data_IF_769931661854
#
_entry.id   IF_769931661854
#
_cell.length_a   1.000
_cell.length_b   1.000
_cell.length_c   1.000
_cell.angle_alpha   90.00
_cell.angle_beta   90.00
_cell.angle_gamma   90.00
#
_symmetry.space_group_name_H-M   'P 1'
#
loop_
_entity.id
_entity.type
_entity.pdbx_description
1 polymer ?
#
# COMPACT_ATOMS: atom_id res chain seq x y z
N UNK A 1 -17.17 53.92 -16.61
CA UNK A 1 -17.11 53.37 -17.82
C UNK A 1 -18.10 52.65 -18.07
N UNK A 2 -19.64 52.96 -18.41
CA UNK A 2 -20.00 53.04 -19.80
C UNK A 2 -19.78 51.99 -20.75
N UNK A 3 -20.66 50.87 -21.20
CA UNK A 3 -21.81 51.17 -22.18
C UNK A 3 -22.70 49.60 -21.98
N UNK A 4 -24.03 49.99 -21.32
CA UNK A 4 -24.87 49.55 -22.33
C UNK A 4 -24.85 49.00 -23.67
N UNK A 5 -25.76 48.35 -24.32
CA UNK A 5 -27.22 48.20 -25.16
C UNK A 5 -27.80 47.10 -25.07
N UNK A 6 -29.00 47.20 -24.12
CA UNK A 6 -30.64 47.44 -24.55
C UNK A 6 -30.97 47.14 -25.52
N UNK A 7 -31.72 45.91 -25.48
CA UNK A 7 -33.09 45.82 -26.17
C UNK A 7 -33.65 45.19 -27.71
N UNK A 8 -34.63 44.65 -27.61
CA UNK A 8 -35.81 44.08 -27.46
C UNK A 8 -36.69 42.94 -28.39
N UNK A 9 -37.64 41.72 -27.37
CA UNK A 9 -38.88 41.58 -28.30
C UNK A 9 -39.46 40.96 -27.53
N UNK A 10 -40.70 41.85 -26.99
CA UNK A 10 -42.03 40.87 -26.32
C UNK A 10 -43.00 40.49 -27.84
N UNK A 11 -42.89 39.10 -27.80
CA UNK A 11 -44.07 38.80 -28.20
C UNK A 11 -45.08 37.84 -27.79
N UNK A 12 -46.22 38.41 -26.88
CA UNK A 12 -46.95 37.56 -26.53
C UNK A 12 -48.39 37.48 -27.61
N UNK A 13 -49.15 36.00 -27.97
CA UNK A 13 -49.82 35.68 -28.25
C UNK A 13 -50.93 34.38 -27.37
N UNK A 14 -51.64 35.14 -26.90
CA UNK A 14 -52.69 35.17 -25.75
C UNK A 14 -53.97 34.33 -27.12
N UNK A 15 -53.90 33.24 -27.24
CA UNK A 15 -56.05 32.89 -26.55
C UNK A 15 -56.25 31.17 -26.97
N UNK A 16 -57.20 30.60 -26.38
CA UNK A 16 -58.09 30.02 -26.16
C UNK A 16 -57.74 28.73 -26.61
N UNK A 17 -57.97 27.73 -25.36
CA UNK A 17 -58.36 26.19 -25.36
C UNK A 17 -59.92 25.85 -26.50
N UNK A 18 -59.40 24.87 -27.01
CA UNK A 18 -60.11 23.97 -27.83
C UNK A 18 -59.64 22.31 -27.49
N UNK A 19 -60.26 21.45 -26.39
CA UNK A 19 -60.08 20.33 -26.52
C UNK A 19 -60.49 19.24 -26.83
N UNK A 20 -59.34 18.48 -27.73
CA UNK A 20 -59.64 17.40 -28.35
C UNK A 20 -58.82 16.01 -27.53
N UNK A 21 -59.16 15.25 -27.08
CA UNK A 21 -58.63 14.20 -26.60
C UNK A 21 -59.04 12.91 -27.43
N UNK A 22 -57.88 11.91 -28.17
CA UNK A 22 -58.57 10.40 -28.25
C UNK A 22 -58.06 9.69 -27.16
N UNK A 23 -59.28 8.41 -27.34
CA UNK A 23 -59.10 7.71 -26.37
C UNK A 23 -58.75 5.98 -26.83
N UNK A 24 -58.20 5.47 -26.72
CA UNK A 24 -58.19 3.54 -27.09
C UNK A 24 -56.29 3.49 -27.50
N UNK A 25 -55.62 3.01 -27.28
CA UNK A 25 -55.87 1.64 -26.24
C UNK A 25 -54.85 1.04 -25.16
N UNK A 26 -55.17 0.50 -24.15
CA UNK A 26 -54.65 0.57 -22.66
C UNK A 26 -53.60 -0.64 -23.03
N UNK A 27 -52.33 -0.40 -21.78
CA UNK A 27 -51.38 -1.01 -22.12
C UNK A 27 -49.97 -0.71 -20.75
N UNK A 28 -50.95 -0.36 -19.43
CA UNK A 28 -50.22 -0.40 -18.21
C UNK A 28 -48.86 -0.29 -17.61
N UNK A 29 -48.26 1.15 -17.00
CA UNK A 29 -47.88 1.37 -15.70
C UNK A 29 -48.39 2.71 -15.12
N UNK A 30 -49.02 2.72 -13.97
CA UNK A 30 -49.33 3.84 -13.12
C UNK A 30 -48.23 4.70 -12.61
N UNK A 31 -48.19 6.00 -12.39
CA UNK A 31 -48.41 7.05 -11.51
C UNK A 31 -48.52 8.15 -11.90
N UNK A 32 -49.39 9.27 -10.40
CA UNK A 32 -50.21 10.50 -11.06
C UNK A 32 -51.04 10.53 -11.85
N UNK A 33 -52.21 10.92 -10.79
CA UNK A 33 -53.53 11.30 -10.84
C UNK A 33 -53.90 12.55 -11.63
N UNK A 34 -54.99 12.24 -12.52
CA UNK A 34 -56.17 13.22 -12.28
C UNK A 34 -56.71 12.81 -13.55
N UNK A 35 -58.14 12.70 -13.15
CA UNK A 35 -58.90 12.47 -13.73
C UNK A 35 -59.76 14.17 -14.42
N UNK A 36 -59.94 13.79 -15.63
CA UNK A 36 -61.45 14.75 -16.26
C UNK A 36 -61.88 14.09 -17.56
N UNK A 37 -63.41 14.37 -17.19
CA UNK A 37 -63.66 13.35 -18.17
C UNK A 37 -64.82 14.93 -19.12
N UNK A 38 -64.35 14.23 -21.07
CA UNK A 38 -65.96 14.97 -22.14
C UNK A 38 -66.11 14.17 -22.56
N UNK A 39 -67.39 14.44 -23.13
CA UNK A 39 -68.25 13.52 -23.83
C UNK A 39 -68.32 13.55 -25.56
N UNK A 40 -68.50 12.94 -26.08
CA UNK A 40 -68.77 13.17 -27.50
C UNK A 40 -69.56 13.79 -28.71
N UNK A 41 -68.28 14.53 -29.21
CA UNK A 41 -69.61 15.06 -30.81
C UNK A 41 -68.76 14.72 -32.40
N UNK A 42 -69.68 14.05 -32.41
CA UNK A 42 -69.59 14.12 -33.96
C UNK A 42 -68.64 14.59 -35.49
N UNK A 43 -68.22 13.55 -36.17
CA UNK A 43 -67.67 13.31 -37.52
C UNK A 43 -67.98 14.47 -38.27
N UNK A 44 -66.58 14.79 -39.06
CA UNK A 44 -66.98 15.64 -40.47
C UNK A 44 -65.89 15.48 -41.26
N UNK A 45 -65.71 14.65 -42.52
CA UNK A 45 -64.06 14.29 -43.65
C UNK A 45 -63.22 15.47 -43.60
N UNK A 46 -61.61 15.74 -42.89
CA UNK A 46 -61.10 16.45 -43.53
C UNK A 46 -60.39 16.06 -45.10
N UNK A 47 -60.04 16.70 -46.40
CA UNK A 47 -59.28 16.79 -47.01
C UNK A 47 -57.98 16.45 -47.15
N UNK A 48 -57.81 15.09 -48.02
CA UNK A 48 -56.08 14.26 -48.34
C UNK A 48 -55.22 14.90 -48.41
N UNK A 49 -54.75 16.24 -48.07
CA UNK A 49 -53.55 16.83 -48.62
C UNK A 49 -52.50 17.74 -47.37
N UNK A 50 -53.26 18.02 -46.40
CA UNK A 50 -52.37 18.37 -44.90
C UNK A 50 -51.29 17.48 -44.62
N UNK A 51 -51.54 16.19 -44.81
CA UNK A 51 -50.63 15.00 -44.15
C UNK A 51 -49.07 15.46 -44.73
N UNK A 52 -49.16 15.72 -45.85
CA UNK A 52 -47.46 15.55 -46.59
C UNK A 52 -46.52 16.72 -46.19
N UNK A 53 -47.41 17.62 -45.69
CA UNK A 53 -46.35 18.72 -45.35
C UNK A 53 -45.67 18.70 -43.55
N UNK A 54 -46.71 17.97 -42.99
CA UNK A 54 -46.01 17.88 -41.39
C UNK A 54 -44.58 16.86 -41.48
N UNK A 55 -44.41 16.00 -42.28
CA UNK A 55 -43.28 14.93 -41.83
C UNK A 55 -42.21 15.58 -42.69
N UNK A 56 -42.07 16.16 -43.24
CA UNK A 56 -40.79 16.49 -43.98
C UNK A 56 -39.71 17.85 -42.75
N UNK A 57 -40.58 17.97 -41.66
CA UNK A 57 -40.00 18.95 -40.97
C UNK A 57 -39.07 18.01 -39.63
N UNK A 58 -39.71 17.08 -39.32
CA UNK A 58 -39.16 15.83 -37.94
C UNK A 58 -38.18 15.45 -38.45
N UNK A 59 -37.25 15.36 -39.66
CA UNK A 59 -36.37 14.50 -40.06
C UNK A 59 -34.80 15.41 -39.68
N UNK A 60 -35.04 16.58 -39.33
CA UNK A 60 -34.46 17.82 -39.43
C UNK A 60 -33.98 18.11 -38.29
N UNK A 61 -34.87 17.99 -37.22
CA UNK A 61 -34.88 18.36 -35.66
C UNK A 61 -34.97 16.94 -34.46
N UNK A 62 -34.75 16.13 -35.35
CA UNK A 62 -34.05 15.09 -34.02
C UNK A 62 -32.35 14.92 -33.89
N UNK A 63 -31.73 15.90 -34.68
CA UNK A 63 -30.35 15.58 -34.82
C UNK A 63 -29.84 16.57 -33.84
N UNK A 64 -30.25 17.81 -33.19
CA UNK A 64 -30.14 18.14 -32.48
C UNK A 64 -30.29 17.83 -30.65
N UNK A 65 -30.59 17.15 -30.08
CA UNK A 65 -31.12 16.78 -28.92
C UNK A 65 -29.63 16.72 -28.48
N UNK A 66 -29.16 18.18 -27.15
CA UNK A 66 -28.17 17.81 -26.48
C UNK A 66 -27.76 16.35 -26.04
N UNK A 67 -27.15 15.67 -26.68
CA UNK A 67 -25.94 14.57 -26.08
C UNK A 67 -26.33 14.76 -24.23
N UNK A 68 -26.97 13.66 -23.60
CA UNK A 68 -27.31 13.43 -21.88
C UNK A 68 -25.75 13.74 -21.69
N UNK A 69 -25.29 14.65 -21.16
CA UNK A 69 -23.87 14.92 -20.78
C UNK A 69 -23.60 13.59 -19.36
N UNK A 70 -22.58 12.91 -20.11
CA UNK A 70 -22.36 11.47 -19.89
C UNK A 70 -21.26 12.13 -18.60
N UNK A 71 -22.34 12.26 -17.48
CA UNK A 71 -20.88 12.01 -15.94
C UNK A 71 -20.20 11.87 -16.20
N UNK A 72 -18.49 12.15 -16.55
CA UNK A 72 -17.31 11.00 -16.89
C UNK A 72 -17.48 10.12 -15.61
N UNK A 73 -17.27 9.14 -15.74
CA UNK A 73 -16.83 8.25 -14.63
C UNK A 73 -16.74 8.41 -13.47
N UNK A 74 -17.88 8.50 -12.54
CA UNK A 74 -17.38 8.85 -11.23
C UNK A 74 -15.96 8.40 -10.59
N UNK A 75 -15.66 8.74 -9.94
CA UNK A 75 -14.31 8.73 -9.16
C UNK A 75 -15.12 7.10 -8.29
N UNK A 76 -14.56 6.11 -8.57
CA UNK A 76 -14.98 4.71 -7.50
C UNK A 76 -14.56 5.45 -6.58
N UNK A 77 -15.10 5.38 -5.33
CA UNK A 77 -14.56 5.37 -4.00
C UNK A 77 -13.21 4.20 -3.74
N UNK A 78 -11.83 5.09 -3.77
CA UNK A 78 -10.91 3.99 -3.91
C UNK A 78 -11.03 3.36 -2.65
N UNK A 79 -10.86 1.95 -2.25
CA UNK A 79 -11.06 1.62 -1.21
C UNK A 79 -9.91 2.03 -0.07
N UNK A 80 -10.21 2.11 0.87
CA UNK A 80 -9.01 2.97 1.74
C UNK A 80 -7.91 2.29 2.12
N UNK A 81 -6.97 2.49 1.86
CA UNK A 81 -5.32 1.78 1.27
C UNK A 81 -5.23 1.50 3.21
N UNK A 82 -5.31 -0.59 2.94
CA UNK A 82 -5.02 -0.58 4.61
C UNK A 82 -3.60 -0.01 4.84
N UNK A 83 -3.01 0.20 6.41
CA UNK A 83 -2.42 0.86 6.73
C UNK A 83 -0.98 -0.38 6.37
N UNK A 84 0.50 0.20 6.45
CA UNK A 84 1.38 -0.47 6.19
C UNK A 84 1.88 -1.33 7.13
N UNK A 85 1.98 -2.16 7.97
CA UNK A 85 2.78 -2.94 9.20
C UNK A 85 3.64 -3.51 8.99
N UNK A 86 4.56 -4.01 10.06
CA UNK A 86 5.33 -5.25 10.08
C UNK A 86 5.21 -6.05 11.36
N UNK A 87 5.17 -7.07 11.63
CA UNK A 87 5.56 -7.37 13.21
C UNK A 87 7.00 -7.97 12.79
N UNK A 88 7.87 -7.25 14.03
CA UNK A 88 9.07 -7.82 14.04
C UNK A 88 9.52 -8.48 15.76
N UNK A 89 10.55 -9.30 15.53
CA UNK A 89 11.15 -9.90 16.58
C UNK A 89 13.30 -10.29 16.15
N UNK A 90 13.36 -9.66 17.03
CA UNK A 90 14.79 -10.29 16.94
C UNK A 90 15.06 -10.89 18.49
N UNK A 91 15.62 -11.78 17.99
CA UNK A 91 15.84 -13.52 19.37
C UNK A 91 17.33 -13.95 19.38
N UNK A 92 17.60 -14.19 20.04
CA UNK A 92 18.63 -14.61 20.57
C UNK A 92 18.30 -15.99 21.01
N UNK A 93 19.57 -17.06 20.81
CA UNK A 93 19.09 -18.36 21.34
C UNK A 93 19.76 -18.39 22.69
N UNK A 94 19.20 -19.53 23.70
CA UNK A 94 19.64 -18.89 25.41
C UNK A 94 19.28 -20.47 25.07
N UNK A 95 20.00 -21.03 26.38
CA UNK A 95 20.35 -22.28 27.08
C UNK A 95 19.64 -22.55 28.61
N UNK A 96 17.93 -22.67 28.81
CA UNK A 96 17.35 -23.24 29.86
C UNK A 96 17.19 -24.65 29.87
N UNK A 97 17.79 -25.01 31.60
CA UNK A 97 17.24 -26.80 31.71
C UNK A 97 17.43 -27.96 30.52
N UNK A 98 18.51 -27.55 30.29
CA UNK A 98 18.96 -28.67 29.23
C UNK A 98 18.72 -28.25 27.49
N UNK A 99 17.76 -27.48 27.11
CA UNK A 99 16.89 -27.21 26.16
C UNK A 99 17.62 -25.83 25.27
N UNK A 100 17.91 -25.46 24.06
CA UNK A 100 18.41 -24.22 23.51
C UNK A 100 16.65 -24.13 22.99
N UNK A 101 16.64 -22.55 23.38
CA UNK A 101 15.21 -21.92 23.24
C UNK A 101 15.51 -20.83 22.81
N UNK A 102 14.52 -20.41 21.43
CA UNK A 102 14.62 -18.62 21.38
C UNK A 102 14.17 -17.72 21.93
N UNK A 103 14.73 -17.07 22.60
CA UNK A 103 14.38 -15.82 23.55
C UNK A 103 14.28 -14.39 22.98
N UNK A 104 12.91 -13.61 23.20
CA UNK A 104 13.19 -12.49 22.63
C UNK A 104 13.96 -11.22 23.00
N UNK A 105 14.69 -10.48 22.31
CA UNK A 105 15.87 -9.55 22.51
C UNK A 105 14.83 -8.51 22.74
N UNK A 106 14.85 -7.49 23.69
CA UNK A 106 14.39 -6.38 23.91
C UNK A 106 15.40 -5.12 23.48
N UNK A 107 15.22 -3.64 23.19
CA UNK A 107 15.84 -2.86 23.46
C UNK A 107 16.68 -2.20 24.33
N UNK A 108 17.69 -2.39 24.38
CA UNK A 108 18.71 -2.14 25.67
C UNK A 108 19.14 -3.53 26.15
N UNK A 109 18.83 -4.50 25.91
CA UNK A 109 19.19 -6.32 26.07
C UNK A 109 20.76 -5.81 25.99
N UNK A 110 21.57 -6.70 26.85
CA UNK A 110 22.50 -7.16 26.93
C UNK A 110 22.89 -8.29 26.34
N UNK A 111 23.22 -8.31 25.24
CA UNK A 111 24.11 -9.76 24.77
C UNK A 111 25.61 -9.82 24.68
N UNK A 112 25.61 -11.38 24.36
CA UNK A 112 27.48 -11.08 25.05
C UNK A 112 28.36 -11.91 23.31
N UNK A 113 29.16 -11.65 22.88
CA UNK A 113 29.99 -12.13 21.69
C UNK A 113 29.59 -13.78 21.96
N UNK A 114 29.09 -14.12 20.74
CA UNK A 114 29.18 -15.92 20.49
C UNK A 114 27.57 -15.94 20.40
N UNK A 115 26.84 -15.02 20.71
CA UNK A 115 25.25 -15.37 20.72
C UNK A 115 24.63 -15.61 20.03
N UNK A 116 23.48 -15.92 19.77
CA UNK A 116 23.30 -16.84 18.24
C UNK A 116 21.83 -15.85 18.17
N UNK A 117 22.20 -15.10 17.11
CA UNK A 117 20.53 -14.02 16.68
C UNK A 117 19.91 -14.22 15.06
N UNK A 118 19.07 -14.48 15.60
CA UNK A 118 17.85 -14.62 14.16
C UNK A 118 16.66 -13.62 14.15
N UNK A 119 16.23 -12.86 12.93
CA UNK A 119 15.32 -11.87 12.71
C UNK A 119 13.73 -12.57 12.49
N UNK A 120 12.91 -12.35 12.43
CA UNK A 120 11.75 -12.47 12.29
C UNK A 120 10.67 -11.56 11.81
N UNK A 121 9.96 -11.33 11.23
CA UNK A 121 8.91 -10.63 10.57
C UNK A 121 7.84 -11.34 9.40
N UNK A 122 6.55 -10.32 9.79
CA UNK A 122 5.89 -10.98 8.90
C UNK A 122 4.67 -9.37 8.61
N UNK A 123 4.95 -8.72 7.09
CA UNK A 123 4.10 -8.08 6.83
C UNK A 123 2.77 -7.73 6.28
N UNK A 124 1.75 -6.83 6.73
CA UNK A 124 0.65 -7.15 6.61
C UNK A 124 -0.08 -7.36 5.10
N UNK A 125 0.44 -6.43 4.73
CA UNK A 125 0.30 -6.60 2.82
C UNK A 125 1.67 -6.64 2.29
N UNK A 126 1.28 -7.26 1.08
CA UNK A 126 2.73 -7.32 0.10
C UNK A 126 3.61 -5.87 -0.15
N UNK A 127 4.61 -5.93 0.56
CA UNK A 127 5.69 -5.16 0.10
C UNK A 127 7.26 -5.29 0.34
N UNK A 128 8.18 -4.07 0.43
CA UNK A 128 9.83 -4.29 0.24
C UNK A 128 9.81 -4.36 1.79
N UNK A 129 11.06 -5.53 2.01
CA UNK A 129 11.78 -4.75 3.57
C UNK A 129 12.69 -5.04 3.12
N UNK A 130 13.43 -4.60 4.01
CA UNK A 130 15.48 -4.21 4.09
C UNK A 130 15.66 -4.39 5.14
N UNK A 131 16.77 -4.99 5.80
CA UNK A 131 17.14 -5.46 6.78
C UNK A 131 18.79 -5.03 7.28
N UNK A 132 19.19 -3.95 7.63
CA UNK A 132 20.74 -3.75 8.04
C UNK A 132 21.18 -3.78 9.49
N UNK A 133 22.45 -4.70 10.02
CA UNK A 133 23.12 -4.06 10.99
C UNK A 133 24.04 -3.39 10.41
N UNK A 134 24.10 -2.75 11.77
CA UNK A 134 25.22 -1.56 12.19
C UNK A 134 25.80 -2.15 13.80
N UNK A 135 27.40 -2.44 13.81
CA UNK A 135 28.27 -2.21 14.82
C UNK A 135 28.24 -1.08 15.25
N UNK A 136 29.15 -1.56 16.53
CA UNK A 136 29.63 0.00 17.30
C UNK A 136 30.39 0.83 16.27
N UNK A 137 31.36 0.24 15.51
CA UNK A 137 32.28 0.64 14.76
C UNK A 137 31.77 1.48 13.40
N UNK A 138 30.27 1.34 13.42
CA UNK A 138 29.86 1.76 11.99
C UNK A 138 29.88 1.20 10.79
N UNK A 139 30.35 -0.33 11.14
CA UNK A 139 30.32 -1.13 9.70
C UNK A 139 29.02 -1.64 9.66
N UNK A 140 28.47 -1.76 8.41
CA UNK A 140 26.98 -2.21 8.22
C UNK A 140 27.32 -3.24 7.17
N UNK A 141 25.96 -3.92 7.89
CA UNK A 141 25.95 -5.54 7.63
C UNK A 141 24.27 -5.56 6.92
N UNK A 142 24.73 -5.86 5.53
CA UNK A 142 23.40 -6.16 4.88
C UNK A 142 22.57 -7.45 5.28
N UNK A 143 21.59 -7.52 5.72
CA UNK A 143 20.92 -9.39 6.72
C UNK A 143 19.61 -9.53 5.47
N UNK A 144 18.91 -8.19 5.02
CA UNK A 144 17.73 -8.53 3.93
C UNK A 144 17.76 -7.40 2.92
N UNK A 145 17.38 -7.97 1.84
CA UNK A 145 17.52 -9.35 1.04
C UNK A 145 18.98 -9.14 1.14
N UNK A 146 19.42 -10.56 1.09
CA UNK A 146 20.98 -11.10 0.79
C UNK A 146 20.89 -12.36 0.34
N UNK A 147 21.28 -12.82 -0.30
CA UNK A 147 21.49 -14.74 -0.86
C UNK A 147 22.45 -15.02 0.36
N UNK A 148 23.20 -14.64 0.80
CA UNK A 148 23.76 -15.25 2.03
C UNK A 148 23.09 -15.61 2.98
N UNK A 149 21.76 -14.61 4.00
CA UNK A 149 21.06 -15.10 4.75
C UNK A 149 19.53 -15.31 4.70
N UNK A 150 19.38 -15.28 3.36
CA UNK A 150 18.28 -15.27 2.45
C UNK A 150 18.16 -15.84 1.64
N UNK A 151 18.87 -16.99 1.02
CA UNK A 151 18.72 -17.46 -0.76
C UNK A 151 17.57 -17.71 -1.48
N UNK A 152 17.57 -17.25 -2.11
CA UNK A 152 15.98 -17.50 -3.28
C UNK A 152 14.86 -16.92 -2.80
N UNK A 153 14.65 -16.20 -1.91
CA UNK A 153 14.23 -15.29 -1.40
C UNK A 153 13.43 -13.90 -2.55
N UNK A 154 12.68 -14.14 -3.10
CA UNK A 154 12.44 -12.53 -3.63
C UNK A 154 11.23 -11.88 -3.08
N UNK A 155 11.45 -10.08 -3.46
CA UNK A 155 10.74 -9.30 -3.31
C UNK A 155 9.60 -8.87 -4.40
N UNK A 156 8.68 -8.36 -4.02
CA UNK A 156 7.91 -8.44 -2.61
C UNK A 156 7.77 -9.39 -1.87
N UNK A 157 7.89 -8.94 -0.78
CA UNK A 157 6.98 -10.24 0.46
C UNK A 157 6.06 -10.14 0.61
N UNK A 158 5.41 -11.19 0.88
CA UNK A 158 3.74 -11.96 0.60
C UNK A 158 3.04 -11.00 2.00
N UNK A 159 2.03 -10.20 1.88
CA UNK A 159 1.12 -10.01 3.32
C UNK A 159 0.83 -11.65 3.69
N UNK A 160 0.89 -11.25 5.18
CA UNK A 160 0.34 -12.57 6.05
C UNK A 160 1.33 -13.96 6.07
N UNK A 161 2.62 -13.68 5.53
CA UNK A 161 3.64 -14.70 5.69
C UNK A 161 4.67 -14.57 6.30
N UNK A 162 5.59 -15.56 7.33
CA UNK A 162 6.41 -15.27 8.03
C UNK A 162 8.13 -15.65 7.24
N UNK A 163 8.84 -14.31 7.67
CA UNK A 163 10.04 -14.63 6.70
C UNK A 163 11.18 -14.56 7.99
N UNK A 164 11.74 -15.60 8.07
CA UNK A 164 13.03 -15.64 8.92
C UNK A 164 14.99 -14.86 8.23
N UNK A 165 15.49 -14.64 8.98
CA UNK A 165 16.69 -13.89 8.44
C UNK A 165 17.56 -14.73 9.94
N UNK A 166 18.53 -15.27 9.91
CA UNK A 166 18.45 -16.05 8.36
C UNK A 166 17.51 -17.15 8.15
N UNK A 167 17.01 -17.48 6.64
CA UNK A 167 15.99 -18.09 5.80
C UNK A 167 15.86 -19.72 6.41
N UNK A 168 17.54 -20.08 6.71
CA UNK A 168 17.48 -21.54 6.63
C UNK A 168 16.90 -21.72 8.34
N UNK A 169 16.28 -22.26 8.87
CA UNK A 169 15.29 -22.68 9.87
C UNK A 169 16.37 -23.21 11.14
N UNK A 170 17.63 -23.72 10.49
CA UNK A 170 18.46 -24.26 11.65
C UNK A 170 19.78 -23.45 11.95
N UNK A 171 19.50 -22.03 10.86
CA UNK A 171 21.11 -21.17 10.92
C UNK A 171 20.17 -19.97 11.94
N UNK A 172 21.68 -19.48 12.91
CA UNK A 172 21.33 -18.45 13.63
C UNK A 172 22.77 -17.22 13.32
N UNK A 173 22.66 -16.17 13.39
CA UNK A 173 23.64 -15.56 12.96
C UNK A 173 24.19 -15.38 14.14
N UNK A 174 26.00 -14.96 14.53
CA UNK A 174 26.38 -14.95 15.40
C UNK A 174 26.86 -13.55 15.90
N UNK A 175 27.51 -13.28 16.89
CA UNK A 175 28.12 -11.71 17.40
C UNK A 175 29.49 -12.39 17.06
N UNK A 176 30.20 -11.46 17.05
CA UNK A 176 31.76 -11.64 17.16
C UNK A 176 32.44 -10.80 17.69
N UNK A 177 33.05 -10.48 17.82
CA UNK A 177 33.73 -10.08 18.77
C UNK A 177 34.04 -8.67 19.16
N UNK A 178 33.60 -7.51 17.99
CA UNK A 178 33.37 -6.47 18.12
C UNK A 178 32.24 -5.57 19.26
N UNK A 179 32.57 -5.58 20.28
CA UNK A 179 31.65 -5.19 21.47
C UNK A 179 31.23 -3.80 21.27
N UNK A 180 30.05 -2.86 21.80
CA UNK A 180 29.50 -1.89 21.68
C UNK A 180 27.86 -2.21 21.48
N UNK A 181 27.47 -1.10 21.37
CA UNK A 181 26.47 -1.11 20.65
C UNK A 181 26.02 -1.18 19.68
N UNK A 182 25.02 -2.30 19.33
CA UNK A 182 24.42 -2.90 18.24
C UNK A 182 23.59 -2.13 17.98
N UNK A 183 23.03 -2.06 16.55
CA UNK A 183 21.86 -1.42 16.05
C UNK A 183 21.30 -2.30 14.75
N UNK A 184 19.63 -2.55 14.41
CA UNK A 184 19.23 -3.13 13.38
C UNK A 184 18.30 -2.16 13.11
N UNK A 185 18.32 -1.98 11.61
CA UNK A 185 17.46 -0.80 11.01
C UNK A 185 16.41 -2.01 10.07
N UNK A 186 15.46 -1.38 10.27
CA UNK A 186 14.02 -2.08 9.42
C UNK A 186 13.08 -1.11 8.37
N UNK A 187 13.86 -1.18 7.56
CA UNK A 187 12.57 -0.76 6.39
C UNK A 187 11.75 -1.39 5.78
N UNK A 188 10.43 -1.07 5.98
CA UNK A 188 8.94 -1.42 5.27
C UNK A 188 8.54 -0.53 3.91
N UNK A 189 8.83 -0.70 2.76
CA UNK A 189 7.85 0.25 1.91
C UNK A 189 7.19 -0.47 1.01
N UNK A 190 5.79 0.10 0.90
CA UNK A 190 5.17 -0.16 -0.62
C UNK A 190 5.76 -0.18 -2.09
N UNK A 191 6.53 0.13 -2.03
CA UNK A 191 7.40 0.76 -3.08
C UNK A 191 8.46 0.16 -3.31
N UNK A 192 9.10 -0.15 -4.48
CA UNK A 192 10.67 -0.92 -4.38
C UNK A 192 11.48 0.36 -4.16
N UNK A 193 12.68 0.07 -3.44
CA UNK A 193 13.64 0.87 -3.36
C UNK A 193 14.80 0.64 -3.46
N UNK A 194 14.83 0.86 -5.32
CA UNK A 194 16.22 0.47 -5.70
C UNK A 194 17.24 0.89 -5.50
N UNK A 195 17.12 2.45 -4.74
CA UNK A 195 18.45 2.88 -4.09
C UNK A 195 19.00 2.43 -2.93
N UNK A 196 17.96 1.67 -1.91
CA UNK A 196 18.42 1.01 -1.05
C UNK A 196 19.02 -0.42 -1.42
N UNK A 197 18.34 -1.11 -2.82
CA UNK A 197 19.05 -2.11 -3.65
C UNK A 197 20.49 -2.05 -3.46
N UNK A 198 20.81 -1.00 -4.81
CA UNK A 198 21.80 -0.97 -5.22
C UNK A 198 23.32 -0.70 -3.66
N UNK A 199 23.04 -0.02 -2.79
CA UNK A 199 23.66 0.25 -1.78
C UNK A 199 23.58 -0.94 -0.58
N UNK A 200 22.97 -1.62 -0.96
CA UNK A 200 23.24 -3.27 -0.15
C UNK A 200 23.50 -4.13 -0.98
N UNK A 201 24.05 -4.22 -2.57
CA UNK A 201 24.26 -5.18 -3.40
C UNK A 201 26.29 -4.67 -3.68
N UNK A 202 26.68 -3.33 -3.21
CA UNK A 202 27.66 -2.87 -3.02
C UNK A 202 28.02 -3.51 -1.83
N UNK A 203 27.46 -2.98 -0.23
CA UNK A 203 27.94 -3.96 0.76
C UNK A 203 27.86 -5.11 1.07
N UNK A 204 27.48 -6.19 0.25
CA UNK A 204 27.27 -7.44 0.79
C UNK A 204 28.42 -7.78 -0.25
N UNK A 205 28.66 -7.16 -1.55
CA UNK A 205 29.73 -7.64 -2.14
C UNK A 205 31.02 -7.15 -1.38
N UNK A 206 31.40 -6.39 -1.20
CA UNK A 206 32.17 -5.88 -0.04
C UNK A 206 32.28 -6.62 1.16
N UNK A 207 31.36 -7.09 1.78
CA UNK A 207 31.47 -8.06 3.06
C UNK A 207 32.06 -9.25 2.16
N UNK A 208 31.87 -10.04 1.25
CA UNK A 208 32.23 -11.22 1.03
C UNK A 208 33.95 -11.04 0.58
N UNK A 209 34.09 -10.05 0.48
CA UNK A 209 35.51 -9.71 -0.32
C UNK A 209 36.70 -9.77 1.10
N UNK A 210 36.18 -9.28 2.70
CA UNK A 210 36.46 -9.09 3.76
C UNK A 210 36.58 -10.39 4.48
N UNK A 211 36.27 -11.04 4.04
CA UNK A 211 35.25 -12.83 4.85
C UNK A 211 36.81 -13.21 4.29
N UNK A 212 37.04 -13.29 3.02
CA UNK A 212 38.24 -14.37 2.16
C UNK A 212 39.88 -13.82 2.24
N UNK A 213 40.11 -13.15 3.37
CA UNK A 213 41.22 -12.72 3.60
C UNK A 213 42.20 -11.73 3.25
N UNK A 214 41.89 -11.37 1.95
CA UNK A 214 42.95 -9.92 1.58
C UNK A 214 42.14 -8.68 2.19
N UNK A 215 42.81 -8.64 3.58
CA UNK A 215 42.13 -7.57 4.63
C UNK A 215 42.76 -6.17 4.75
N UNK A 216 43.63 -5.99 3.56
CA UNK A 216 44.45 -4.73 3.70
C UNK A 216 44.24 -3.78 2.98
N UNK A 217 43.30 -3.80 1.87
CA UNK A 217 42.68 -2.71 0.82
C UNK A 217 41.84 -1.59 1.37
N UNK A 218 42.76 -0.38 1.61
CA UNK A 218 41.87 1.24 2.22
C UNK A 218 40.27 0.80 0.92
N UNK A 219 39.28 0.64 2.07
CA UNK A 219 38.00 0.11 1.59
C UNK A 219 37.71 1.47 1.67
N UNK A 220 36.72 1.73 0.55
CA UNK A 220 35.67 2.99 -0.16
C UNK A 220 35.12 3.24 1.01
N UNK A 221 35.16 4.61 1.30
CA UNK A 221 34.42 5.22 2.67
C UNK A 221 32.81 5.00 2.62
N UNK A 222 32.18 3.74 2.22
CA UNK A 222 31.01 3.81 1.90
C UNK A 222 29.85 4.31 2.94
N UNK A 223 30.71 3.95 4.31
CA UNK A 223 30.08 4.87 5.34
C UNK A 223 29.89 5.87 5.59
N UNK A 224 30.55 7.02 4.89
CA UNK A 224 30.00 8.25 4.78
C UNK A 224 28.83 8.79 3.49
N UNK A 225 28.74 7.79 2.57
CA UNK A 225 27.48 7.59 2.22
C UNK A 225 26.31 6.86 2.07
N UNK A 226 26.20 5.50 3.31
CA UNK A 226 25.30 5.64 4.28
C UNK A 226 25.64 6.40 5.48
N UNK A 227 25.31 7.43 5.23
CA UNK A 227 25.26 8.14 6.72
C UNK A 227 23.57 7.12 7.55
N UNK A 228 23.40 7.09 8.56
CA UNK A 228 21.63 6.63 9.09
C UNK A 228 20.88 7.76 9.23
N UNK A 229 21.54 9.24 8.72
CA UNK A 229 20.99 10.46 8.08
C UNK A 229 19.50 10.33 6.63
N UNK A 230 20.47 8.73 5.88
CA UNK A 230 19.93 8.45 4.32
C UNK A 230 18.96 7.26 4.71
N UNK A 231 19.54 6.94 5.79
CA UNK A 231 18.07 5.32 6.08
C UNK A 231 17.16 5.78 6.43
N UNK A 232 17.35 7.06 7.67
CA UNK A 232 16.02 7.62 8.54
C UNK A 232 15.79 8.41 8.06
N UNK A 233 16.07 9.03 6.61
CA UNK A 233 15.09 10.03 5.65
C UNK A 233 13.52 9.73 5.37
N UNK A 234 13.54 8.56 5.70
CA UNK A 234 11.83 8.05 5.74
C UNK A 234 11.27 8.95 6.46
N UNK A 235 10.54 10.11 6.39
CA UNK A 235 9.82 11.04 7.19
C UNK A 235 8.49 10.26 7.57
N UNK A 236 8.26 9.44 8.72
CA UNK A 236 6.57 9.28 9.31
C UNK A 236 7.41 9.15 10.67
N UNK A 237 6.00 9.60 10.96
CA UNK A 237 6.10 9.30 12.75
C UNK A 237 6.72 7.72 12.76
N UNK A 238 7.01 7.94 14.29
CA UNK A 238 7.64 6.39 14.91
C UNK A 238 6.61 5.58 15.37
N UNK A 239 6.34 4.45 14.56
CA UNK A 239 5.49 3.68 14.35
C UNK A 239 4.96 3.13 15.83
N UNK A 240 3.59 3.25 16.27
CA UNK A 240 3.31 2.53 17.72
C UNK A 240 3.71 1.05 17.54
N UNK A 241 4.16 0.89 18.95
CA UNK A 241 4.58 -0.63 18.95
C UNK A 241 3.09 -0.88 19.76
N UNK A 242 2.79 -2.40 18.81
CA UNK A 242 1.58 -3.13 19.75
C UNK A 242 2.30 -4.29 19.73
N UNK A 243 0.96 -5.65 20.41
CA UNK A 243 1.46 -6.51 20.44
C UNK A 243 1.23 -7.91 18.72
N UNK A 244 2.09 -8.53 18.96
CA UNK A 244 1.92 -9.21 17.37
C UNK A 244 0.88 -10.49 17.82
N UNK A 245 0.84 -11.14 16.61
CA UNK A 245 0.56 -12.31 17.01
C UNK A 245 1.69 -13.49 16.48
N UNK A 246 1.53 -14.44 17.67
CA UNK A 246 2.38 -15.11 18.22
C UNK A 246 3.22 -16.31 17.00
N UNK A 247 4.38 -15.94 17.57
CA UNK A 247 5.29 -17.23 16.33
C UNK A 247 6.09 -18.21 16.46
N UNK A 248 6.00 -19.23 16.24
CA UNK A 248 7.10 -19.99 16.33
C UNK A 248 8.17 -20.12 15.51
N UNK A 249 9.40 -20.23 16.28
CA UNK A 249 10.59 -19.99 15.79
C UNK A 249 11.12 -21.10 16.41
N UNK A 250 12.12 -22.00 15.38
CA UNK A 250 13.12 -23.53 15.54
C UNK A 250 14.47 -22.68 16.09
N UNK A 251 14.67 -22.86 17.29
CA UNK A 251 16.16 -23.16 17.51
C UNK A 251 17.33 -23.55 16.74
N UNK A 252 18.57 -23.76 16.98
CA UNK A 252 19.56 -24.32 16.25
C UNK A 252 19.20 -25.93 16.16
N UNK A 253 19.19 -26.25 17.16
CA UNK A 253 18.85 -28.04 17.49
C UNK A 253 17.57 -28.47 16.90
N UNK A 254 16.38 -27.68 16.76
CA UNK A 254 15.72 -28.00 15.89
C UNK A 254 14.30 -27.73 16.76
N UNK A 255 14.63 -27.33 18.42
CA UNK A 255 13.43 -27.42 19.25
C UNK A 255 12.47 -25.98 18.93
N UNK A 256 11.61 -25.65 18.67
CA UNK A 256 10.46 -24.38 18.41
C UNK A 256 10.06 -24.06 20.14
N UNK A 257 9.93 -22.80 19.67
CA UNK A 257 9.85 -21.80 20.96
C UNK A 257 8.51 -21.00 20.38
N UNK A 258 7.80 -20.40 20.93
CA UNK A 258 6.20 -19.68 20.45
C UNK A 258 6.94 -18.13 21.45
N UNK A 259 7.14 -16.87 20.92
CA UNK A 259 7.75 -15.81 20.74
C UNK A 259 6.80 -14.99 20.53
N UNK A 260 6.28 -13.74 21.02
CA UNK A 260 5.48 -12.89 20.84
C UNK A 260 6.07 -11.39 20.30
N UNK A 261 5.66 -10.99 18.72
CA UNK A 261 6.58 -10.51 18.24
C UNK A 261 5.83 -8.65 18.24
N UNK A 262 6.55 -8.03 18.05
CA UNK A 262 6.24 -6.45 17.89
C UNK A 262 5.43 -5.97 16.80
N UNK A 263 3.99 -5.29 16.76
CA UNK A 263 3.88 -4.94 15.60
C UNK A 263 3.85 -3.41 15.61
N UNK A 264 4.42 -2.81 14.46
CA UNK A 264 4.49 -1.74 13.88
C UNK A 264 3.93 -1.41 12.62
N UNK A 265 3.42 0.22 12.69
CA UNK A 265 1.94 0.30 11.89
C UNK A 265 2.37 2.15 11.34
N UNK A 266 1.74 2.08 9.93
CA UNK A 266 2.22 3.49 9.40
C UNK A 266 1.25 3.79 8.24
N UNK A 267 0.38 4.41 8.24
CA UNK A 267 -0.61 5.18 6.97
C UNK A 267 0.18 5.59 6.05
N UNK A 268 1.48 5.86 6.30
CA UNK A 268 2.27 6.24 5.21
C UNK A 268 3.05 5.22 4.26
N UNK A 269 3.53 5.57 3.44
CA UNK A 269 4.02 4.85 2.28
C UNK A 269 5.05 3.47 2.48
N UNK A 270 6.05 4.20 3.80
CA UNK A 270 6.86 3.35 3.91
C UNK A 270 7.08 4.06 5.85
N UNK A 271 7.67 3.02 6.29
CA UNK A 271 8.59 3.25 7.61
C UNK A 271 10.28 2.61 7.84
N UNK A 272 10.87 2.98 9.08
CA UNK A 272 12.33 3.22 9.28
C UNK A 272 12.01 2.51 10.71
N UNK A 273 12.00 1.39 11.22
CA UNK A 273 12.38 0.76 12.73
C UNK A 273 13.64 0.91 12.85
N UNK A 274 14.32 1.30 14.24
CA UNK A 274 15.59 0.86 14.71
C UNK A 274 15.03 0.16 15.95
N UNK A 275 16.01 -1.14 15.69
CA UNK A 275 15.98 -1.76 17.02
C UNK A 275 17.55 -1.35 17.65
N UNK A 276 18.09 -2.01 19.16
CA UNK A 276 19.33 -1.99 19.48
C UNK A 276 19.72 -2.52 20.88
N UNK A 277 20.43 -3.23 20.84
CA UNK A 277 20.79 -4.09 21.95
C UNK A 277 22.31 -3.48 22.57
N UNK A 278 22.90 -3.33 23.55
CA UNK A 278 24.77 -3.78 23.85
C UNK A 278 25.11 -5.25 23.84
N UNK A 279 25.90 -5.18 23.21
CA UNK A 279 27.02 -6.35 22.60
C UNK A 279 28.60 -6.43 23.49
N UNK A 280 28.81 -7.01 24.55
CA UNK A 280 29.78 -7.31 25.44
C UNK A 280 30.62 -8.17 25.24
#
# INVERSE_FOLDING_TARGET
MKRRVRTWLTVAFVVLAAGCTCPAREGILRTLGFCLSIADATAAPCPSNVAKAVYQFYDLLVCLQPIPSQAGPQPVPRPPTAPLALEVAIFKEAFDRGVFAPVRVADGDVLQSGDKLKVAFRPNVDCFVYIVQTDSTGRIYPLFPSERFAPGVSSPMRGGQIYQVPSDPRLWMRLDKNTGRERMYLVASRARRTDLEDILRVLDADWTKSYTGKADAPRPNLQREFREDRLIRARGPQPQPAEGAPLEVPSSQGQSGTVQPELFRTFKGEFVLMRWFEHH
#
